data_IF_123423386884
#
_entry.id   IF_123423386884
#
_cell.length_a   1.000
_cell.length_b   1.000
_cell.length_c   1.000
_cell.angle_alpha   90.00
_cell.angle_beta   90.00
_cell.angle_gamma   90.00
#
_symmetry.space_group_name_H-M   'P 1'
#
loop_
_entity.id
_entity.type
_entity.pdbx_description
1 polymer ?
#
# COMPACT_ATOMS: atom_id res chain seq x y z
N UNK A 1 75.13 -34.20 -41.28
CA UNK A 1 74.33 -33.19 -42.10
C UNK A 1 73.16 -33.61 -42.75
N UNK A 2 71.99 -33.53 -42.38
CA UNK A 2 70.89 -33.93 -43.23
C UNK A 2 71.29 -34.08 -44.85
N UNK A 3 70.97 -34.85 -45.68
CA UNK A 3 71.12 -34.85 -47.30
C UNK A 3 70.09 -33.86 -47.48
N UNK A 4 70.95 -32.97 -48.60
CA UNK A 4 69.56 -31.94 -49.07
C UNK A 4 68.24 -32.54 -49.37
N UNK A 5 67.96 -33.69 -49.92
CA UNK A 5 66.92 -33.84 -50.24
C UNK A 5 65.91 -34.47 -48.73
N UNK A 6 66.81 -34.94 -47.83
CA UNK A 6 66.49 -34.79 -46.63
C UNK A 6 65.51 -33.92 -45.69
N UNK A 7 65.99 -32.16 -46.13
CA UNK A 7 66.03 -31.16 -45.38
C UNK A 7 64.87 -30.69 -46.77
N UNK A 8 64.97 -31.15 -47.83
CA UNK A 8 63.28 -31.08 -48.72
C UNK A 8 62.00 -31.45 -48.78
N UNK A 9 62.20 -32.97 -48.09
CA UNK A 9 61.11 -33.64 -48.10
C UNK A 9 60.61 -33.08 -46.71
N UNK A 10 61.04 -32.35 -45.90
CA UNK A 10 60.98 -32.01 -44.18
C UNK A 10 60.07 -30.48 -44.56
N UNK A 11 60.94 -29.64 -45.40
CA UNK A 11 60.32 -28.38 -46.27
C UNK A 11 58.84 -28.91 -46.80
N UNK A 12 58.56 -29.84 -47.67
CA UNK A 12 57.03 -30.23 -48.85
C UNK A 12 56.04 -31.12 -47.31
N UNK A 13 56.64 -31.70 -46.21
CA UNK A 13 55.66 -32.03 -45.30
C UNK A 13 55.54 -30.73 -44.52
N UNK A 14 56.05 -30.29 -44.09
CA UNK A 14 55.60 -28.93 -43.63
C UNK A 14 54.53 -28.21 -44.22
N UNK A 15 54.86 -27.65 -45.20
CA UNK A 15 54.09 -27.02 -46.39
C UNK A 15 52.75 -28.09 -46.17
N UNK A 16 52.53 -29.40 -46.45
CA UNK A 16 51.04 -30.08 -46.31
C UNK A 16 50.20 -30.46 -45.29
N UNK A 17 51.28 -29.69 -44.11
CA UNK A 17 50.94 -29.86 -43.02
C UNK A 17 50.23 -28.63 -42.86
N UNK A 18 50.71 -27.54 -42.78
CA UNK A 18 50.16 -25.98 -43.14
C UNK A 18 48.80 -25.95 -43.76
N UNK A 19 48.99 -26.48 -45.16
CA UNK A 19 47.71 -26.06 -46.08
C UNK A 19 47.02 -27.06 -45.69
N UNK A 20 46.77 -28.38 -44.78
CA UNK A 20 45.85 -29.03 -43.97
C UNK A 20 45.33 -28.10 -42.67
N UNK A 21 46.05 -27.67 -42.05
CA UNK A 21 45.48 -27.41 -41.69
C UNK A 21 45.10 -25.71 -41.17
N UNK A 22 45.01 -24.82 -42.23
CA UNK A 22 44.75 -23.88 -42.97
C UNK A 22 43.31 -24.33 -43.31
N UNK A 23 43.62 -25.41 -43.98
CA UNK A 23 41.82 -25.53 -44.99
C UNK A 23 41.21 -26.05 -44.22
N UNK A 24 41.51 -27.19 -42.66
CA UNK A 24 40.59 -27.20 -41.46
C UNK A 24 40.14 -25.94 -40.33
N UNK A 25 41.14 -24.76 -40.83
CA UNK A 25 40.37 -24.11 -40.53
C UNK A 25 39.90 -22.99 -40.84
N UNK A 26 39.82 -23.18 -42.12
CA UNK A 26 38.80 -22.14 -42.78
C UNK A 26 37.57 -22.66 -43.16
N UNK A 27 37.52 -24.43 -43.26
CA UNK A 27 36.28 -25.00 -43.51
C UNK A 27 35.36 -24.70 -41.73
N UNK A 28 35.80 -24.89 -40.59
CA UNK A 28 35.44 -24.34 -39.40
C UNK A 28 34.89 -23.00 -39.23
N UNK A 29 35.49 -22.39 -40.09
CA UNK A 29 35.51 -20.67 -39.96
C UNK A 29 34.05 -20.47 -40.69
N UNK A 30 33.95 -20.87 -41.94
CA UNK A 30 32.93 -21.16 -42.71
C UNK A 30 31.51 -21.48 -42.14
N UNK A 31 31.54 -22.40 -41.32
CA UNK A 31 30.51 -23.26 -39.98
C UNK A 31 29.97 -22.36 -39.34
N UNK A 32 31.37 -22.26 -38.71
CA UNK A 32 30.63 -21.41 -37.71
C UNK A 32 30.90 -19.98 -37.48
N UNK A 33 31.15 -19.23 -38.57
CA UNK A 33 31.20 -17.94 -38.47
C UNK A 33 29.52 -17.03 -38.94
N UNK A 34 28.89 -17.82 -39.89
CA UNK A 34 27.78 -17.52 -39.37
C UNK A 34 27.08 -17.53 -38.35
N UNK A 35 26.68 -18.33 -37.48
CA UNK A 35 26.62 -19.01 -36.16
C UNK A 35 27.31 -17.26 -34.95
N UNK A 36 28.31 -17.34 -35.04
CA UNK A 36 29.15 -16.54 -34.36
C UNK A 36 28.69 -14.96 -34.60
N UNK A 37 28.83 -14.71 -35.79
CA UNK A 37 28.16 -12.93 -36.52
C UNK A 37 26.55 -13.05 -35.82
N UNK A 38 25.66 -13.92 -36.29
CA UNK A 38 24.33 -14.28 -35.57
C UNK A 38 24.43 -13.94 -34.00
N UNK A 39 25.35 -14.47 -33.09
CA UNK A 39 25.48 -14.42 -31.85
C UNK A 39 25.92 -12.63 -31.07
N UNK A 40 26.85 -12.22 -32.39
CA UNK A 40 27.20 -10.66 -32.40
C UNK A 40 26.29 -9.91 -32.16
N UNK A 41 25.20 -10.05 -33.56
CA UNK A 41 24.72 -9.11 -33.69
C UNK A 41 23.63 -9.20 -32.65
N UNK A 42 22.84 -10.19 -32.63
CA UNK A 42 21.65 -10.33 -30.90
C UNK A 42 22.25 -9.72 -29.42
N UNK A 43 23.34 -9.96 -29.22
CA UNK A 43 24.48 -9.30 -28.16
C UNK A 43 24.71 -8.05 -28.85
N UNK A 44 24.81 -6.96 -29.74
CA UNK A 44 24.74 -6.26 -29.93
C UNK A 44 23.51 -5.22 -29.83
N UNK A 45 22.44 -6.04 -30.18
CA UNK A 45 20.86 -5.42 -30.08
C UNK A 45 20.49 -5.33 -28.59
N UNK A 46 20.99 -6.37 -27.77
CA UNK A 46 20.73 -6.94 -26.10
C UNK A 46 21.40 -5.75 -25.49
N UNK A 47 22.94 -5.44 -25.95
CA UNK A 47 23.37 -3.99 -25.06
C UNK A 47 22.84 -2.75 -25.41
N UNK A 48 21.50 -2.68 -25.93
CA UNK A 48 21.29 -1.45 -26.33
C UNK A 48 20.01 -1.37 -26.07
N UNK A 49 19.36 -2.33 -25.38
CA UNK A 49 18.07 -2.19 -24.60
C UNK A 49 17.91 -1.39 -23.45
N UNK A 50 17.16 -0.52 -23.35
CA UNK A 50 16.40 -0.17 -21.79
C UNK A 50 15.46 -0.26 -21.53
N UNK A 51 15.32 -0.54 -20.08
CA UNK A 51 14.18 -0.24 -19.56
C UNK A 51 13.65 0.53 -18.28
N UNK A 52 12.76 1.34 -18.84
CA UNK A 52 12.74 2.35 -17.20
C UNK A 52 11.49 1.75 -16.41
N UNK A 53 10.94 2.03 -15.11
CA UNK A 53 10.42 1.31 -14.46
C UNK A 53 9.58 2.57 -13.49
N UNK A 54 8.22 2.90 -13.36
CA UNK A 54 8.27 3.70 -12.33
C UNK A 54 7.74 3.20 -11.23
N UNK A 55 7.44 4.23 -10.14
CA UNK A 55 7.12 3.63 -8.88
C UNK A 55 5.47 3.10 -8.86
N UNK A 56 5.58 2.43 -7.43
CA UNK A 56 4.51 1.58 -7.50
C UNK A 56 3.36 2.65 -7.50
N UNK A 57 2.34 1.96 -8.07
CA UNK A 57 0.72 2.51 -8.21
C UNK A 57 -0.11 1.64 -7.56
N UNK A 58 -0.11 1.77 -6.10
CA UNK A 58 -1.26 0.80 -5.55
C UNK A 58 -2.44 0.76 -5.55
N UNK A 59 -3.62 -0.23 -5.62
CA UNK A 59 -4.84 -0.11 -4.86
C UNK A 59 -4.85 -1.27 -4.35
N UNK A 60 -5.18 -1.57 -2.89
CA UNK A 60 -5.48 -3.11 -2.68
C UNK A 60 -6.71 -3.06 -2.79
N UNK A 61 -6.95 -4.31 -3.09
CA UNK A 61 -8.17 -5.36 -3.14
C UNK A 61 -8.31 -6.10 -1.59
N UNK A 62 -10.18 -5.59 -1.60
CA UNK A 62 -10.20 -6.45 -0.32
C UNK A 62 -10.80 -8.17 -0.63
N UNK A 63 -11.11 -9.04 0.31
CA UNK A 63 -10.57 -8.54 2.00
C UNK A 63 -9.27 -9.34 2.75
N UNK A 64 -8.45 -10.09 1.74
CA UNK A 64 -7.48 -10.83 2.12
C UNK A 64 -5.99 -10.36 1.33
N UNK A 65 -5.35 -9.80 2.21
CA UNK A 65 -3.56 -9.72 1.78
C UNK A 65 -3.27 -11.07 0.82
N UNK A 66 -3.98 -11.85 0.66
CA UNK A 66 -3.29 -13.08 0.13
C UNK A 66 -2.79 -12.58 -1.43
N UNK A 67 -3.31 -11.36 -1.87
CA UNK A 67 -2.88 -11.24 -3.72
C UNK A 67 -3.06 -9.72 -3.41
N UNK A 68 -2.20 -8.77 -4.12
CA UNK A 68 -2.03 -7.29 -4.47
C UNK A 68 -2.29 -7.42 -6.01
N UNK A 69 -3.31 -6.56 -6.36
CA UNK A 69 -2.96 -5.95 -7.79
C UNK A 69 -1.85 -5.00 -7.59
N UNK A 70 -0.71 -4.83 -8.37
CA UNK A 70 0.03 -3.86 -8.77
C UNK A 70 0.55 -3.43 -9.66
N UNK A 71 0.24 -2.29 -10.29
CA UNK A 71 0.32 -1.57 -11.50
C UNK A 71 2.24 -0.98 -11.84
N UNK A 72 2.70 -0.73 -12.92
CA UNK A 72 3.74 0.02 -12.95
C UNK A 72 3.68 0.46 -14.59
N UNK A 73 4.46 1.90 -14.89
CA UNK A 73 4.39 2.24 -16.33
C UNK A 73 5.57 1.72 -16.46
N UNK A 74 5.68 1.21 -17.53
CA UNK A 74 6.96 0.07 -18.60
C UNK A 74 7.61 1.28 -19.48
N UNK A 75 8.49 1.51 -19.76
CA UNK A 75 8.84 2.08 -20.84
C UNK A 75 10.38 1.16 -21.26
N UNK A 76 10.35 1.19 -22.88
CA UNK A 76 11.17 0.25 -23.48
C UNK A 76 11.59 0.94 -24.52
N UNK A 77 13.27 1.03 -24.27
CA UNK A 77 13.85 1.35 -25.48
C UNK A 77 14.50 0.12 -26.25
N UNK A 78 14.68 0.07 -27.45
CA UNK A 78 14.99 -0.93 -28.33
C UNK A 78 15.67 -0.41 -30.00
N UNK A 79 16.69 -0.77 -30.22
CA UNK A 79 17.07 -0.30 -31.67
C UNK A 79 16.55 -1.06 -32.22
N UNK A 80 15.35 -2.07 -32.38
CA UNK A 80 14.16 -2.66 -33.27
C UNK A 80 13.22 -1.94 -33.20
N UNK A 81 12.14 -2.11 -33.89
CA UNK A 81 10.88 -1.04 -33.90
C UNK A 81 10.23 -2.48 -33.11
N UNK A 82 9.78 -3.05 -33.11
CA UNK A 82 9.20 -4.32 -32.54
C UNK A 82 10.24 -5.41 -31.57
N UNK A 83 9.73 -5.53 -30.27
CA UNK A 83 9.86 -6.52 -29.73
C UNK A 83 8.91 -7.11 -29.02
N UNK A 84 8.66 -8.82 -28.21
CA UNK A 84 7.98 -9.40 -27.73
C UNK A 84 8.62 -9.56 -26.19
N UNK A 85 7.32 -9.39 -25.52
CA UNK A 85 7.74 -9.42 -24.23
C UNK A 85 6.92 -10.54 -23.64
N UNK A 86 7.16 -11.06 -22.38
CA UNK A 86 6.60 -11.99 -21.24
C UNK A 86 7.06 -11.58 -19.85
N UNK A 87 5.50 -11.02 -19.44
CA UNK A 87 5.41 -10.47 -18.14
C UNK A 87 5.16 -11.72 -17.60
N UNK A 88 5.75 -12.04 -16.40
CA UNK A 88 5.11 -12.94 -15.55
C UNK A 88 5.56 -12.72 -13.70
N UNK A 89 5.25 -13.58 -13.13
CA UNK A 89 5.08 -13.23 -11.79
C UNK A 89 5.70 -14.39 -10.94
N UNK A 90 6.92 -14.46 -10.15
CA UNK A 90 7.66 -15.58 -9.71
C UNK A 90 8.01 -15.61 -8.33
N UNK A 91 8.19 -16.39 -7.53
CA UNK A 91 8.83 -16.40 -6.07
C UNK A 91 10.50 -16.26 -5.96
N UNK A 92 11.06 -15.28 -5.09
CA UNK A 92 12.40 -14.68 -5.52
C UNK A 92 13.76 -16.20 -5.04
N UNK A 93 14.34 -16.16 -6.12
CA UNK A 93 15.88 -17.18 -6.00
C UNK A 93 16.66 -15.80 -6.61
N UNK A 94 17.95 -16.88 -5.66
CA UNK A 94 19.26 -16.47 -5.79
C UNK A 94 19.60 -15.82 -7.18
N UNK A 95 19.27 -16.39 -8.31
CA UNK A 95 19.60 -15.73 -9.57
C UNK A 95 18.58 -15.33 -10.66
N UNK A 96 18.03 -14.66 -10.42
CA UNK A 96 17.19 -14.08 -11.70
C UNK A 96 17.18 -14.62 -12.85
N UNK A 97 18.82 -14.66 -13.70
CA UNK A 97 18.96 -15.36 -15.10
C UNK A 97 17.98 -16.67 -15.35
N UNK A 98 17.54 -17.69 -14.46
CA UNK A 98 17.32 -18.57 -14.65
C UNK A 98 15.46 -19.03 -14.54
N UNK A 99 14.55 -18.27 -14.04
CA UNK A 99 13.12 -17.66 -13.96
C UNK A 99 12.72 -17.59 -15.05
N UNK A 100 12.00 -19.46 -15.43
CA UNK A 100 11.03 -19.51 -16.59
C UNK A 100 9.57 -18.94 -16.40
N UNK A 101 8.96 -18.87 -17.54
CA UNK A 101 7.52 -18.08 -17.24
C UNK A 101 6.88 -19.18 -17.22
N UNK A 102 6.13 -19.17 -16.22
CA UNK A 102 4.78 -20.51 -15.82
C UNK A 102 3.89 -20.51 -17.23
N UNK A 103 3.38 -21.35 -17.25
CA UNK A 103 1.86 -21.62 -18.17
C UNK A 103 0.87 -20.80 -17.72
N UNK A 104 0.54 -20.38 -16.37
CA UNK A 104 -0.59 -19.45 -16.12
C UNK A 104 0.03 -17.87 -16.07
N UNK A 105 -0.27 -16.98 -16.44
CA UNK A 105 0.60 -15.72 -16.17
C UNK A 105 -0.59 -15.02 -15.27
N UNK A 106 0.26 -14.48 -14.56
CA UNK A 106 -0.89 -13.40 -13.88
C UNK A 106 -0.29 -12.01 -14.28
N UNK A 107 0.02 -11.71 -14.79
CA UNK A 107 0.59 -10.34 -15.94
C UNK A 107 0.14 -9.68 -17.04
N UNK A 108 -0.21 -8.72 -17.12
CA UNK A 108 -0.91 -7.81 -18.49
C UNK A 108 -0.32 -6.65 -18.77
N UNK A 109 -0.39 -6.41 -19.75
CA UNK A 109 0.24 -4.93 -20.47
C UNK A 109 -0.99 -4.87 -21.07
N UNK A 110 -0.55 -2.96 -21.05
CA UNK A 110 -1.95 -2.22 -21.41
C UNK A 110 -1.52 -1.11 -22.14
N UNK A 111 -1.81 -0.21 -23.03
CA UNK A 111 -1.76 0.79 -23.42
C UNK A 111 -2.55 2.30 -22.71
N UNK A 112 -2.39 3.25 -22.41
CA UNK A 112 -3.56 4.38 -21.73
C UNK A 112 -3.81 5.12 -23.65
N UNK A 113 -5.33 5.01 -23.27
CA UNK A 113 -6.01 5.85 -24.60
C UNK A 113 -7.35 6.40 -24.01
N UNK A 114 -7.13 7.57 -24.85
CA UNK A 114 -8.24 8.52 -24.38
C UNK A 114 -9.75 8.29 -23.84
N UNK A 115 -9.92 6.43 -23.86
CA UNK A 115 -11.36 6.47 -23.40
C UNK A 115 -11.00 5.29 -22.10
N UNK A 116 -9.63 5.18 -21.45
CA UNK A 116 -8.98 4.64 -20.96
C UNK A 116 -7.71 3.54 -21.21
N UNK A 117 -8.02 2.37 -20.18
CA UNK A 117 -6.59 1.88 -20.76
C UNK A 117 -7.44 0.79 -21.36
N UNK A 118 -6.73 -0.05 -22.01
CA UNK A 118 -6.95 -1.14 -23.60
C UNK A 118 -5.93 -2.09 -23.66
N UNK A 119 -6.22 -3.10 -23.18
CA UNK A 119 -4.92 -4.51 -23.17
C UNK A 119 -4.04 -4.50 -24.21
N UNK A 120 -3.01 -4.31 -24.48
CA UNK A 120 -2.08 -5.34 -25.54
C UNK A 120 -2.62 -6.24 -25.55
N UNK A 121 -2.98 -6.79 -27.45
CA UNK A 121 -3.43 -8.03 -27.60
C UNK A 121 -2.04 -9.10 -27.29
N UNK A 122 -2.31 -10.18 -26.76
CA UNK A 122 -1.46 -11.21 -26.30
C UNK A 122 -1.82 -12.36 -27.68
N UNK A 123 -0.94 -13.32 -27.53
CA UNK A 123 -0.74 -14.25 -28.39
C UNK A 123 -0.30 -15.37 -27.39
N UNK A 124 -0.28 -16.92 -27.90
CA UNK A 124 0.07 -17.81 -27.12
C UNK A 124 1.82 -18.27 -28.03
N UNK A 125 3.00 -18.12 -26.89
CA UNK A 125 3.90 -18.22 -27.35
C UNK A 125 4.72 -19.46 -26.59
N UNK A 126 4.22 -20.96 -28.01
CA UNK A 126 5.17 -22.21 -27.81
C UNK A 126 6.39 -22.43 -28.11
N UNK A 127 7.71 -22.07 -27.62
CA UNK A 127 8.91 -21.87 -28.59
C UNK A 127 9.83 -22.56 -27.27
N UNK A 128 11.32 -22.51 -28.11
CA UNK A 128 12.35 -22.64 -27.29
C UNK A 128 13.05 -21.28 -27.49
N UNK A 129 13.97 -21.04 -26.31
CA UNK A 129 14.52 -19.82 -26.11
C UNK A 129 15.71 -19.90 -25.74
N UNK A 130 16.58 -19.17 -26.20
CA UNK A 130 18.27 -18.88 -25.86
C UNK A 130 18.84 -17.45 -25.48
N UNK A 131 20.11 -17.95 -24.91
CA UNK A 131 20.74 -16.84 -24.21
C UNK A 131 21.55 -16.20 -25.88
N UNK A 132 21.19 -15.07 -25.98
CA UNK A 132 22.45 -14.40 -27.09
C UNK A 132 23.93 -14.56 -26.42
N UNK A 133 24.60 -14.72 -25.36
CA UNK A 133 25.78 -15.22 -24.91
C UNK A 133 25.90 -16.83 -25.30
N UNK A 134 26.55 -17.23 -25.93
CA UNK A 134 27.05 -18.78 -26.42
C UNK A 134 25.90 -19.75 -27.15
N UNK A 135 24.71 -18.94 -27.41
CA UNK A 135 23.51 -19.73 -27.66
C UNK A 135 22.97 -20.50 -27.14
N UNK A 136 23.14 -20.80 -25.59
CA UNK A 136 22.38 -21.29 -24.80
C UNK A 136 21.16 -21.86 -24.48
N UNK A 137 20.48 -22.87 -24.60
CA UNK A 137 19.38 -23.09 -24.14
C UNK A 137 18.96 -23.05 -22.64
N UNK A 138 17.83 -21.74 -23.27
CA UNK A 138 17.33 -21.18 -21.39
C UNK A 138 16.08 -22.53 -20.94
N UNK A 139 15.28 -23.10 -22.25
CA UNK A 139 14.17 -23.73 -22.19
C UNK A 139 12.79 -23.63 -22.73
N UNK A 140 12.33 -24.63 -22.78
CA UNK A 140 10.81 -24.58 -23.85
C UNK A 140 9.80 -23.49 -23.05
N UNK A 141 9.39 -22.17 -23.55
CA UNK A 141 8.67 -21.64 -22.87
C UNK A 141 6.89 -21.95 -23.35
N UNK A 142 6.41 -22.21 -22.50
CA UNK A 142 4.56 -21.69 -23.35
C UNK A 142 4.11 -20.95 -22.20
N UNK A 143 3.76 -19.88 -22.86
CA UNK A 143 3.03 -18.72 -21.88
C UNK A 143 2.37 -17.96 -22.99
N UNK A 144 2.18 -16.64 -22.25
CA UNK A 144 1.49 -15.42 -23.31
C UNK A 144 2.34 -15.08 -23.45
N UNK A 145 2.39 -13.61 -24.94
CA UNK A 145 3.07 -13.07 -25.03
C UNK A 145 2.95 -11.54 -25.76
N UNK A 146 3.79 -10.65 -25.27
CA UNK A 146 3.19 -9.47 -26.30
C UNK A 146 3.92 -9.08 -27.11
N UNK A 147 3.51 -8.68 -28.05
CA UNK A 147 4.53 -7.68 -29.54
C UNK A 147 4.41 -6.09 -28.80
N UNK A 148 5.68 -5.47 -28.49
CA UNK A 148 5.08 -4.12 -27.77
C UNK A 148 6.46 -3.26 -29.17
N UNK A 149 5.87 -1.67 -29.02
CA UNK A 149 6.76 -0.98 -29.88
C UNK A 149 7.43 -0.55 -29.25
N UNK A 150 8.98 -0.41 -30.05
CA UNK A 150 10.18 0.45 -29.08
C UNK A 150 9.51 1.66 -29.08
N UNK A 151 10.25 2.60 -27.84
CA UNK A 151 9.67 3.61 -27.39
C UNK A 151 8.54 4.34 -26.77
N UNK A 152 7.69 3.12 -26.66
CA UNK A 152 6.31 3.29 -25.98
C UNK A 152 6.35 3.07 -24.64
N UNK A 153 5.47 4.03 -23.91
CA UNK A 153 5.28 3.68 -22.94
C UNK A 153 3.79 2.49 -22.56
N UNK A 154 3.78 1.54 -21.52
CA UNK A 154 3.06 0.27 -21.87
C UNK A 154 2.78 0.64 -19.80
N UNK A 155 1.30 0.03 -19.31
CA UNK A 155 1.30 -0.79 -17.89
C UNK A 155 1.29 -1.89 -17.97
N UNK A 156 2.48 -2.08 -17.26
CA UNK A 156 2.34 -3.25 -16.38
C UNK A 156 1.20 -4.02 -15.62
N UNK A 157 0.43 -4.56 -15.11
CA UNK A 157 -0.41 -4.82 -14.14
C UNK A 157 -0.33 -6.24 -13.87
N UNK A 158 -0.14 -6.82 -12.66
CA UNK A 158 -0.06 -8.14 -11.68
C UNK A 158 -0.33 -8.51 -10.76
N UNK A 159 -0.93 -9.58 -10.90
CA UNK A 159 -1.62 -10.25 -9.54
C UNK A 159 -0.78 -10.86 -8.75
N UNK A 160 -0.07 -10.35 -7.62
CA UNK A 160 1.28 -11.00 -6.89
C UNK A 160 0.74 -11.32 -5.09
N UNK A 161 1.36 -12.46 -4.93
CA UNK A 161 1.37 -12.60 -3.07
C UNK A 161 2.53 -11.89 -2.31
N UNK A 162 2.61 -11.95 -1.25
CA UNK A 162 3.53 -11.11 -0.74
C UNK A 162 4.82 -11.72 -0.73
N UNK A 163 6.06 -11.09 -0.76
CA UNK A 163 7.30 -11.56 -1.41
C UNK A 163 7.73 -12.03 -2.97
N UNK A 164 6.49 -12.09 -3.47
CA UNK A 164 6.98 -12.28 -5.06
C UNK A 164 7.43 -11.17 -5.69
N UNK A 165 8.26 -11.25 -6.76
CA UNK A 165 8.57 -10.87 -8.03
C UNK A 165 7.99 -10.36 -9.01
N UNK A 166 7.85 -9.84 -10.03
CA UNK A 166 7.12 -9.56 -11.39
C UNK A 166 8.65 -9.73 -12.14
N UNK A 167 8.55 -10.47 -13.11
CA UNK A 167 9.65 -10.38 -14.51
C UNK A 167 9.06 -10.30 -15.80
N UNK A 168 9.96 -9.45 -16.29
CA UNK A 168 9.90 -9.17 -17.63
C UNK A 168 10.83 -10.16 -18.51
N UNK A 169 10.48 -10.85 -19.46
CA UNK A 169 11.22 -11.09 -20.53
C UNK A 169 11.28 -10.16 -21.53
N UNK A 170 12.64 -9.79 -22.36
CA UNK A 170 12.09 -9.52 -23.40
C UNK A 170 13.09 -10.53 -24.29
N UNK A 171 12.24 -10.83 -25.20
CA UNK A 171 12.36 -11.59 -26.84
C UNK A 171 12.72 -10.53 -27.72
N UNK A 172 13.57 -11.20 -28.80
CA UNK A 172 13.77 -11.50 -29.88
C UNK A 172 13.79 -12.07 -30.96
N UNK A 173 13.29 -12.08 -32.55
CA UNK A 173 13.35 -13.61 -32.90
C UNK A 173 14.25 -13.25 -34.28
N UNK A 174 15.22 -13.64 -34.28
CA UNK A 174 16.53 -13.39 -35.41
C UNK A 174 16.79 -14.88 -35.90
N UNK A 175 16.95 -15.03 -37.11
CA UNK A 175 17.73 -16.45 -37.73
C UNK A 175 16.83 -17.58 -37.59
N UNK A 176 15.48 -17.68 -37.42
CA UNK A 176 14.95 -19.09 -36.61
C UNK A 176 15.00 -19.35 -34.84
N UNK A 177 15.10 -18.41 -34.31
CA UNK A 177 15.44 -18.75 -33.34
C UNK A 177 14.70 -17.67 -32.34
N UNK A 178 14.49 -17.70 -30.77
CA UNK A 178 14.30 -16.38 -30.01
C UNK A 178 15.39 -16.63 -29.42
N UNK A 179 15.62 -15.68 -29.11
CA UNK A 179 16.35 -14.93 -27.98
C UNK A 179 16.11 -14.10 -26.94
N UNK A 180 16.48 -14.22 -25.62
CA UNK A 180 16.23 -13.74 -24.90
C UNK A 180 17.08 -12.60 -24.36
N UNK A 181 16.66 -11.69 -24.94
CA UNK A 181 17.87 -10.20 -25.17
C UNK A 181 18.20 -9.54 -23.83
N UNK A 182 17.24 -9.34 -23.14
CA UNK A 182 17.44 -8.89 -21.75
C UNK A 182 16.22 -9.23 -20.60
N UNK A 183 16.27 -9.26 -19.39
CA UNK A 183 15.18 -9.71 -18.80
C UNK A 183 15.61 -8.52 -17.75
N UNK A 184 14.47 -7.95 -16.95
CA UNK A 184 14.36 -7.01 -15.86
C UNK A 184 13.35 -7.77 -14.80
N UNK A 185 13.59 -7.47 -13.42
CA UNK A 185 12.68 -8.01 -12.62
C UNK A 185 12.39 -6.79 -11.73
N UNK A 186 10.98 -6.45 -11.45
CA UNK A 186 10.21 -5.51 -10.35
C UNK A 186 10.35 -6.47 -9.19
N UNK A 187 10.80 -5.86 -8.03
CA UNK A 187 10.58 -6.49 -6.39
C UNK A 187 9.57 -5.29 -5.90
N UNK A 188 8.17 -5.80 -5.77
CA UNK A 188 7.34 -4.68 -5.39
C UNK A 188 7.76 -4.52 -3.76
N UNK A 189 8.56 -5.41 -3.25
CA UNK A 189 9.05 -5.66 -1.78
C UNK A 189 9.91 -5.03 -1.34
N UNK A 190 11.14 -4.54 -2.52
CA UNK A 190 11.84 -3.39 -2.71
C UNK A 190 11.56 -2.06 -3.14
N UNK A 191 10.49 -2.08 -3.73
CA UNK A 191 9.87 -1.07 -3.59
C UNK A 191 8.86 -0.40 -2.23
N UNK A 192 9.01 -0.79 -1.67
CA UNK A 192 7.99 -0.87 -0.14
C UNK A 192 6.45 -1.70 -0.71
N UNK A 193 6.10 -3.05 -0.35
CA UNK A 193 4.93 -3.32 -0.39
C UNK A 193 5.04 -3.85 1.12
N UNK A 194 5.63 -2.76 2.10
CA UNK A 194 5.34 -2.50 3.47
C UNK A 194 4.36 -1.29 3.37
N UNK A 195 2.86 -1.40 4.44
CA UNK A 195 2.43 -0.79 4.19
C UNK A 195 2.89 0.06 5.45
N UNK A 196 3.42 1.16 5.67
CA UNK A 196 3.83 2.40 6.44
C UNK A 196 2.72 2.07 6.98
N UNK A 197 2.40 2.17 8.97
CA UNK A 197 1.45 2.91 9.69
C UNK A 197 1.85 3.53 10.51
N UNK A 198 1.50 4.50 10.99
CA UNK A 198 2.08 5.69 11.61
C UNK A 198 2.04 5.28 13.27
N UNK A 199 3.28 4.95 13.96
CA UNK A 199 3.47 4.93 15.00
C UNK A 199 2.91 6.13 16.28
N UNK A 200 2.23 5.45 17.05
CA UNK A 200 1.76 6.13 18.59
C UNK A 200 2.99 7.13 18.71
N UNK A 201 4.31 7.03 18.94
CA UNK A 201 5.47 7.54 19.51
C UNK A 201 5.86 8.67 18.48
N UNK A 202 4.46 9.37 17.53
CA UNK A 202 4.76 10.95 16.96
C UNK A 202 4.37 11.69 18.00
N UNK A 203 4.61 13.14 17.99
CA UNK A 203 4.06 13.97 18.51
C UNK A 203 3.28 14.61 17.37
N UNK A 204 1.84 14.85 17.53
CA UNK A 204 0.72 14.77 16.60
C UNK A 204 0.49 16.42 16.55
N UNK A 205 0.54 17.49 16.28
CA UNK A 205 0.46 18.97 16.68
C UNK A 205 -0.71 19.52 15.87
N UNK A 206 -2.46 19.23 16.48
CA UNK A 206 -3.31 19.63 15.96
C UNK A 206 -3.57 21.05 15.88
N UNK A 207 -2.16 21.96 14.69
CA UNK A 207 -2.25 23.00 14.90
C UNK A 207 -2.10 23.77 13.68
N UNK A 208 -3.49 24.58 12.95
CA UNK A 208 -3.62 25.24 11.63
C UNK A 208 -2.61 26.56 12.12
N UNK A 209 -1.65 26.65 12.40
CA UNK A 209 -1.32 27.69 12.66
C UNK A 209 -1.46 29.25 11.58
N UNK A 210 -1.94 28.79 10.47
CA UNK A 210 -2.56 30.30 9.51
C UNK A 210 -4.11 30.11 9.24
N UNK A 211 -4.73 30.74 10.52
CA UNK A 211 -6.13 31.73 9.76
C UNK A 211 -6.11 32.17 10.81
N UNK A 212 -7.04 33.59 10.82
CA UNK A 212 -7.51 34.60 11.67
C UNK A 212 -8.98 33.88 11.25
N UNK A 213 -8.92 33.02 10.93
CA UNK A 213 -10.56 32.24 10.90
C UNK A 213 -10.78 30.77 11.44
N UNK A 214 -11.81 30.16 12.42
CA UNK A 214 -11.67 29.34 13.24
C UNK A 214 -11.59 27.96 12.26
N UNK A 215 -10.52 27.48 12.12
CA UNK A 215 -10.78 26.05 11.70
C UNK A 215 -11.33 25.03 13.02
N UNK A 216 -11.78 24.22 12.50
CA UNK A 216 -13.01 23.87 13.60
C UNK A 216 -12.96 23.14 14.42
N UNK A 217 -12.88 24.24 15.85
CA UNK A 217 -13.69 23.90 16.83
C UNK A 217 -15.24 23.04 16.64
N UNK A 218 -14.55 22.28 16.68
CA UNK A 218 -15.68 20.41 16.42
C UNK A 218 -17.14 21.39 17.21
N UNK A 219 -17.48 22.16 17.07
CA UNK A 219 -18.80 22.33 17.31
C UNK A 219 -19.56 21.35 17.54
N UNK A 220 -19.45 20.68 18.77
CA UNK A 220 -20.04 19.83 19.58
C UNK A 220 -21.86 20.28 19.48
N UNK A 221 -22.33 21.18 18.86
CA UNK A 221 -23.55 21.63 19.71
C UNK A 221 -24.79 20.29 19.59
N UNK A 222 -24.46 19.56 19.69
CA UNK A 222 -24.76 17.88 19.24
C UNK A 222 -24.75 16.53 20.28
N UNK A 223 -25.98 16.44 20.30
CA UNK A 223 -26.18 15.69 21.37
C UNK A 223 -25.44 13.90 21.00
N UNK A 224 -24.45 14.28 20.56
CA UNK A 224 -23.79 12.76 20.41
C UNK A 224 -22.58 13.14 19.29
N UNK A 225 -21.53 12.32 20.37
CA UNK A 225 -19.78 12.19 19.45
C UNK A 225 -19.58 10.68 19.57
N UNK A 226 -19.21 10.03 18.40
CA UNK A 226 -19.01 8.37 18.24
C UNK A 226 -17.38 9.00 17.73
N UNK A 227 -16.46 8.07 18.52
CA UNK A 227 -15.21 7.90 18.26
C UNK A 227 -14.44 6.83 18.08
N UNK A 228 -13.35 6.52 16.58
CA UNK A 228 -12.90 4.71 17.36
C UNK A 228 -11.70 4.99 16.46
N UNK A 229 -10.81 3.89 16.38
CA UNK A 229 -9.36 3.80 15.60
C UNK A 229 -8.71 2.53 15.64
N UNK A 230 -8.79 1.96 14.49
CA UNK A 230 -7.78 0.72 14.58
C UNK A 230 -6.36 0.93 14.78
N UNK A 231 -5.94 -0.03 15.88
CA UNK A 231 -4.23 0.18 16.55
C UNK A 231 -4.16 -1.39 16.57
N UNK A 232 -2.42 -1.34 16.61
CA UNK A 232 -1.95 -2.74 17.30
C UNK A 232 -0.90 -2.27 18.25
N UNK A 233 -0.57 -3.43 19.06
CA UNK A 233 0.52 -3.35 19.99
C UNK A 233 1.67 -4.01 19.15
N UNK A 234 2.67 -3.57 19.08
CA UNK A 234 4.66 -3.44 18.38
C UNK A 234 5.23 -3.81 19.32
N UNK A 235 4.85 -3.58 20.50
CA UNK A 235 6.10 -4.06 21.60
C UNK A 235 5.26 -3.94 22.89
N UNK A 236 5.91 -4.82 24.34
CA UNK A 236 5.02 -4.64 24.77
C UNK A 236 5.47 -3.14 25.90
N UNK A 237 4.19 -2.47 26.28
CA UNK A 237 4.77 -1.13 27.07
C UNK A 237 4.86 -0.86 28.54
N UNK A 238 6.58 -1.05 28.52
CA UNK A 238 7.28 -1.18 30.13
C UNK A 238 6.57 0.21 30.57
N UNK A 239 6.19 0.68 29.94
CA UNK A 239 5.28 2.46 31.14
C UNK A 239 3.87 2.86 30.48
N UNK A 240 3.28 3.54 30.84
CA UNK A 240 2.14 3.98 30.53
C UNK A 240 2.06 4.79 28.96
N UNK A 241 1.88 4.36 27.95
CA UNK A 241 2.00 4.52 27.02
C UNK A 241 0.21 4.68 25.96
N UNK A 242 -0.27 6.15 26.24
CA UNK A 242 -1.61 6.85 25.43
C UNK A 242 -1.29 5.84 23.90
N UNK A 243 -2.71 5.79 23.94
CA UNK A 243 -3.08 5.38 22.30
C UNK A 243 -3.94 6.68 21.72
N UNK A 244 -4.92 7.10 22.69
CA UNK A 244 -6.25 8.28 22.26
C UNK A 244 -5.95 8.63 23.29
N UNK A 245 -6.34 10.09 23.38
CA UNK A 245 -6.57 11.34 24.20
C UNK A 245 -7.70 12.27 23.22
N UNK A 246 -9.36 12.04 24.32
CA UNK A 246 -10.24 12.99 23.35
C UNK A 246 -10.68 13.83 24.45
N UNK A 247 -10.01 15.22 24.50
CA UNK A 247 -10.67 16.55 25.30
C UNK A 247 -11.17 17.28 24.94
N UNK A 248 -12.66 17.37 26.04
CA UNK A 248 -13.66 18.17 25.04
C UNK A 248 -14.11 18.95 26.39
N UNK A 249 -14.45 20.10 25.86
CA UNK A 249 -14.59 21.51 26.28
C UNK A 249 -16.27 21.25 26.35
N UNK A 250 -16.72 21.02 27.82
CA UNK A 250 -18.29 21.15 28.37
C UNK A 250 -18.92 21.95 27.76
N UNK A 251 -20.35 22.08 27.21
CA UNK A 251 -21.77 23.23 26.73
C UNK A 251 -21.67 24.16 28.43
N UNK A 252 -21.82 23.22 29.36
CA UNK A 252 -21.92 24.65 30.68
C UNK A 252 -20.39 24.78 31.00
N UNK A 253 -20.61 25.70 31.82
CA UNK A 253 -19.67 26.67 32.34
C UNK A 253 -18.70 25.87 33.39
N UNK A 254 -18.03 24.44 32.73
CA UNK A 254 -17.30 23.71 32.95
C UNK A 254 -16.07 23.91 32.84
N UNK A 255 -14.94 22.85 33.57
CA UNK A 255 -13.82 22.29 32.48
C UNK A 255 -13.54 21.42 31.53
N UNK A 256 -12.52 21.63 30.98
CA UNK A 256 -12.75 20.65 30.28
C UNK A 256 -12.73 18.82 30.96
N UNK A 257 -12.83 17.86 30.04
CA UNK A 257 -13.03 16.76 30.57
C UNK A 257 -12.22 15.93 29.29
N UNK A 258 -11.16 14.90 29.77
CA UNK A 258 -10.16 13.74 28.32
C UNK A 258 -10.98 12.16 28.77
N UNK A 259 -11.44 11.61 27.35
CA UNK A 259 -11.70 10.28 27.43
C UNK A 259 -9.99 9.68 26.79
N UNK A 260 -9.55 9.12 27.75
CA UNK A 260 -8.01 8.36 27.35
C UNK A 260 -8.13 7.25 27.40
N UNK A 261 -7.22 6.95 26.20
CA UNK A 261 -6.87 5.19 26.14
C UNK A 261 -5.97 5.16 25.98
N UNK A 262 -5.31 3.96 27.11
CA UNK A 262 -4.02 3.53 26.67
C UNK A 262 -2.92 2.22 27.35
N UNK A 263 -2.16 1.75 26.87
CA UNK A 263 -1.58 0.08 27.41
C UNK A 263 -0.31 0.50 28.50
N UNK A 264 -0.33 -0.59 29.67
CA UNK A 264 0.92 -0.76 30.32
C UNK A 264 1.29 -2.20 30.29
N UNK A 265 1.62 -2.79 29.66
CA UNK A 265 2.61 -4.36 29.49
C UNK A 265 1.52 -4.51 28.33
N UNK A 266 0.83 -5.86 28.70
CA UNK A 266 0.10 -6.50 27.31
C UNK A 266 -1.83 -6.02 27.63
N UNK A 267 -1.21 -4.72 28.93
CA UNK A 267 -3.24 -4.48 29.53
C UNK A 267 -3.83 -3.47 28.63
N UNK A 268 -4.77 -3.22 27.90
CA UNK A 268 -5.38 -2.13 27.76
C UNK A 268 -6.27 -1.52 28.88
N UNK A 269 -5.91 -0.24 29.04
CA UNK A 269 -7.04 0.91 29.88
C UNK A 269 -7.56 1.82 29.17
N UNK A 270 -8.38 1.96 29.97
CA UNK A 270 -9.36 3.10 29.29
C UNK A 270 -10.19 3.49 30.60
N UNK A 271 -10.08 5.40 30.26
CA UNK A 271 -10.67 6.06 31.24
C UNK A 271 -11.19 7.40 31.03
N UNK A 272 -11.72 8.14 31.95
CA UNK A 272 -11.88 9.62 32.05
C UNK A 272 -11.25 10.23 33.02
N UNK A 273 -10.70 11.31 32.33
CA UNK A 273 -10.31 12.59 33.29
C UNK A 273 -11.11 13.57 33.59
N UNK A 274 -11.15 14.43 34.33
CA UNK A 274 -12.06 15.76 34.61
C UNK A 274 -11.57 16.78 35.09
N UNK A 275 -10.91 17.64 34.93
CA UNK A 275 -9.92 18.60 34.56
C UNK A 275 -10.59 19.61 35.75
N UNK A 276 -11.56 20.03 36.34
CA UNK A 276 -12.70 20.59 37.25
C UNK A 276 -12.35 19.88 38.58
N UNK A 277 -12.85 18.80 38.79
CA UNK A 277 -12.35 17.87 39.79
C UNK A 277 -11.10 17.12 40.37
N UNK A 278 -10.42 17.29 39.33
CA UNK A 278 -9.35 16.41 39.22
C UNK A 278 -9.09 14.71 39.43
N UNK A 279 -10.35 13.97 39.11
CA UNK A 279 -10.85 13.11 39.30
C UNK A 279 -10.61 12.20 38.00
N UNK A 280 -9.88 11.30 38.17
CA UNK A 280 -9.95 10.33 37.20
C UNK A 280 -10.81 8.22 37.35
N UNK A 281 -11.66 8.48 36.61
CA UNK A 281 -11.93 7.02 36.25
C UNK A 281 -11.39 6.41 35.52
N UNK A 282 -10.43 5.06 35.49
CA UNK A 282 -10.16 4.26 34.92
C UNK A 282 -10.54 2.86 35.34
N UNK A 283 -10.58 1.76 34.08
CA UNK A 283 -10.21 0.36 34.37
C UNK A 283 -9.58 -0.30 33.54
N UNK A 284 -9.60 -1.60 33.25
CA UNK A 284 -9.00 -2.46 32.40
C UNK A 284 -9.71 -3.18 31.93
N UNK A 285 -9.72 -2.75 30.53
CA UNK A 285 -10.49 -3.33 29.95
C UNK A 285 -9.79 -4.94 29.12
N UNK A 286 -8.53 -4.92 28.58
CA UNK A 286 -8.29 -6.14 27.99
C UNK A 286 -6.82 -6.80 27.79
N UNK A 287 -6.67 -7.87 27.97
CA UNK A 287 -5.24 -7.91 27.49
C UNK A 287 -5.25 -8.43 26.01
N UNK A 288 -4.64 -7.19 25.19
CA UNK A 288 -3.73 -7.08 23.76
C UNK A 288 -2.91 -8.13 23.53
N UNK A 289 -2.74 -8.75 22.71
CA UNK A 289 -1.60 -9.09 21.71
C UNK A 289 -0.95 -8.74 21.04
N UNK A 290 0.62 -8.48 21.47
CA UNK A 290 1.72 -8.36 20.15
C UNK A 290 1.07 -8.88 18.87
N UNK A 291 1.12 -8.44 17.57
CA UNK A 291 0.91 -8.57 16.29
C UNK A 291 -0.46 -8.65 16.52
N UNK A 292 -1.26 -8.26 16.87
CA UNK A 292 -3.05 -8.37 16.72
C UNK A 292 -3.41 -6.71 16.90
N UNK A 293 -4.57 -7.10 15.66
CA UNK A 293 -5.06 -5.48 15.32
C UNK A 293 -6.70 -5.81 15.99
N UNK A 294 -6.68 -4.32 16.72
CA UNK A 294 -8.01 -4.30 17.58
C UNK A 294 -8.38 -2.92 17.26
N UNK A 295 -10.09 -3.37 17.00
CA UNK A 295 -10.81 -1.67 17.02
C UNK A 295 -11.72 -2.01 17.97
N UNK A 296 -11.65 -0.08 18.58
CA UNK A 296 -11.65 0.36 19.91
C UNK A 296 -12.64 1.47 19.31
N UNK A 297 -13.90 1.75 19.86
CA UNK A 297 -14.56 3.03 19.80
C UNK A 297 -15.58 3.17 21.14
N UNK A 298 -15.57 4.17 20.80
CA UNK A 298 -16.79 4.89 21.82
C UNK A 298 -17.93 5.80 21.39
N UNK A 299 -18.68 6.33 22.60
CA UNK A 299 -19.87 7.43 22.15
C UNK A 299 -20.39 7.45 23.40
N UNK A 300 -20.90 8.82 23.65
CA UNK A 300 -21.31 9.81 25.04
C UNK A 300 -22.23 10.93 24.05
N UNK A 301 -23.17 11.25 24.53
CA UNK A 301 -24.01 12.33 24.11
C UNK A 301 -25.40 12.22 24.65
N UNK A 302 -26.49 13.60 25.01
CA UNK A 302 -27.47 13.79 25.62
C UNK A 302 -28.46 13.00 24.58
N UNK A 303 -28.67 12.75 23.32
CA UNK A 303 -29.44 11.59 22.56
C UNK A 303 -28.68 10.37 22.64
N UNK A 304 -27.67 9.69 23.29
CA UNK A 304 -27.55 8.46 23.52
C UNK A 304 -27.85 7.99 24.58
N UNK A 305 -28.34 6.39 24.85
CA UNK A 305 -28.62 5.36 25.79
C UNK A 305 -28.03 6.37 27.29
N UNK A 306 -26.76 6.71 26.92
CA UNK A 306 -25.94 6.55 28.27
C UNK A 306 -25.47 8.47 28.10
N UNK A 307 -26.49 9.07 28.86
CA UNK A 307 -26.30 10.81 29.53
C UNK A 307 -25.05 11.14 30.03
N UNK A 308 -24.81 10.43 30.99
CA UNK A 308 -23.56 10.95 31.85
C UNK A 308 -22.45 9.84 31.83
N UNK A 309 -22.24 9.10 30.95
CA UNK A 309 -21.30 7.79 30.43
C UNK A 309 -21.04 7.72 29.38
N UNK A 310 -19.33 7.62 29.31
CA UNK A 310 -18.82 6.57 27.96
C UNK A 310 -19.14 5.28 27.94
N UNK A 311 -19.32 4.91 26.89
CA UNK A 311 -19.12 2.73 26.77
C UNK A 311 -18.29 3.12 25.87
N UNK A 312 -17.18 1.85 26.18
CA UNK A 312 -15.96 1.77 25.50
C UNK A 312 -16.14 0.36 25.03
N UNK A 313 -15.81 -0.02 24.20
CA UNK A 313 -15.68 -1.50 23.37
C UNK A 313 -14.91 -1.64 22.24
N UNK A 314 -14.69 -2.99 22.17
CA UNK A 314 -13.00 -3.49 21.88
C UNK A 314 -13.48 -4.59 21.08
N UNK A 315 -12.96 -4.76 19.72
CA UNK A 315 -13.78 -5.54 18.50
C UNK A 315 -11.64 -6.43 18.38
N UNK A 316 -11.88 -7.44 17.63
CA UNK A 316 -11.02 -8.31 17.57
C UNK A 316 -10.96 -7.68 16.14
N UNK A 317 -10.02 -8.19 15.80
CA UNK A 317 -9.65 -7.83 13.63
C UNK A 317 -10.69 -8.71 12.77
N UNK A 318 -11.16 -9.69 13.37
CA UNK A 318 -12.79 -10.23 12.42
C UNK A 318 -14.01 -9.87 12.83
N UNK A 319 -14.24 -8.51 13.58
CA UNK A 319 -15.43 -7.74 13.93
C UNK A 319 -15.97 -8.68 15.40
N UNK A 320 -14.97 -9.74 16.36
CA UNK A 320 -15.73 -10.27 17.82
C UNK A 320 -15.75 -8.98 18.26
N UNK A 321 -16.42 -9.07 19.35
CA UNK A 321 -15.97 -8.05 20.33
C UNK A 321 -16.22 -9.31 21.41
N UNK A 322 -14.79 -8.34 21.78
CA UNK A 322 -14.00 -8.90 22.32
C UNK A 322 -14.29 -8.70 24.14
N UNK A 323 -14.29 -7.30 24.65
CA UNK A 323 -14.88 -6.77 25.80
C UNK A 323 -15.43 -5.31 25.67
N UNK A 324 -16.33 -4.98 26.60
CA UNK A 324 -16.66 -3.43 26.54
C UNK A 324 -17.01 -2.83 28.79
N UNK A 325 -17.43 -1.55 28.06
CA UNK A 325 -17.39 -1.09 29.79
C UNK A 325 -18.94 -1.55 30.26
N UNK A 326 -19.19 -2.45 30.99
CA UNK A 326 -20.11 -2.98 31.16
C UNK A 326 -21.48 -1.60 32.21
N UNK A 327 -20.98 -0.85 32.88
CA UNK A 327 -21.04 -0.03 33.60
C UNK A 327 -20.81 1.41 33.12
N UNK A 328 -20.35 1.73 32.07
CA UNK A 328 -20.11 2.53 31.32
C UNK A 328 -19.07 3.70 32.34
N UNK A 329 -18.16 4.28 31.42
CA UNK A 329 -17.13 5.18 32.11
C UNK A 329 -17.58 7.09 32.99
N UNK A 330 -17.96 7.51 33.99
CA UNK A 330 -18.30 8.63 34.24
C UNK A 330 -17.96 9.96 33.31
N UNK A 331 -19.09 10.53 32.94
CA UNK A 331 -18.50 11.73 32.63
C UNK A 331 -19.13 12.79 33.04
N UNK A 332 -18.52 13.96 33.57
CA UNK A 332 -19.07 15.18 33.82
C UNK A 332 -20.30 16.28 33.16
N UNK A 333 -20.03 15.68 31.98
CA UNK A 333 -21.08 16.03 31.00
C UNK A 333 -21.68 15.38 29.64
N UNK A 334 -22.53 15.50 29.47
CA UNK A 334 -23.08 14.94 28.49
C UNK A 334 -22.99 15.49 26.62
N UNK A 335 -22.73 16.53 26.88
CA UNK A 335 -22.60 17.79 26.02
C UNK A 335 -21.11 18.18 25.80
N UNK A 336 -20.36 18.71 24.72
CA UNK A 336 -19.26 19.84 24.42
C UNK A 336 -19.63 20.42 23.66
N UNK A 337 -18.84 21.40 23.74
CA UNK A 337 -18.62 22.62 22.25
C UNK A 337 -17.91 22.30 21.72
N UNK A 338 -16.57 21.58 21.46
CA UNK A 338 -15.56 21.43 21.09
C UNK A 338 -14.60 20.01 21.34
N UNK A 339 -14.22 19.63 21.05
CA UNK A 339 -13.22 18.49 21.32
C UNK A 339 -11.95 18.59 20.23
N UNK A 340 -10.71 18.39 21.22
CA UNK A 340 -9.54 18.15 20.82
C UNK A 340 -8.64 16.49 21.26
N UNK A 341 -8.43 16.30 19.79
CA UNK A 341 -8.13 15.18 19.70
C UNK A 341 -6.29 14.79 19.40
N UNK A 342 -6.05 13.83 20.78
CA UNK A 342 -3.96 13.37 20.22
C UNK A 342 -4.52 12.11 20.25
N UNK A 343 -3.59 11.46 18.96
CA UNK A 343 -2.96 10.13 18.44
C UNK A 343 -1.98 9.86 19.59
N UNK A 344 -1.79 8.55 20.37
CA UNK A 344 -0.51 8.14 20.19
C UNK A 344 0.37 9.00 21.23
N UNK A 345 1.48 8.47 21.62
CA UNK A 345 2.43 8.61 22.82
C UNK A 345 3.99 8.42 22.09
N UNK A 346 5.14 9.15 22.72
CA UNK A 346 6.27 9.08 21.90
C UNK A 346 7.27 7.96 22.76
N UNK A 347 6.55 6.75 22.42
CA UNK A 347 6.63 5.30 23.05
C UNK A 347 6.56 4.28 21.74
N UNK A 348 7.37 4.12 20.84
CA UNK A 348 7.13 2.71 19.60
C UNK A 348 6.76 1.33 19.81
N UNK A 349 5.27 1.66 20.97
CA UNK A 349 4.81 0.46 21.68
C UNK A 349 3.50 0.19 20.59
N UNK A 350 2.92 1.19 20.17
CA UNK A 350 1.65 0.56 19.10
C UNK A 350 1.27 1.10 17.86
N UNK A 351 0.75 1.32 16.86
CA UNK A 351 0.57 1.74 15.85
C UNK A 351 -0.79 2.01 15.69
N UNK A 352 -1.56 3.13 14.51
CA UNK A 352 -2.76 3.43 14.48
C UNK A 352 -2.44 3.55 12.83
N UNK A 353 -3.65 2.60 12.25
CA UNK A 353 -3.83 2.77 10.76
C UNK A 353 -5.00 3.34 10.40
N UNK A 354 -5.98 3.52 10.89
CA UNK A 354 -7.28 4.27 11.07
C UNK A 354 -8.05 4.88 12.20
N UNK A 355 -8.49 6.14 11.87
CA UNK A 355 -9.24 7.00 12.74
C UNK A 355 -10.63 7.88 12.51
N UNK A 356 -11.63 7.44 13.09
CA UNK A 356 -12.63 8.40 12.67
C UNK A 356 -13.16 8.86 14.11
N UNK A 357 -14.29 10.21 13.56
CA UNK A 357 -15.45 10.71 14.63
C UNK A 357 -16.56 11.22 13.79
N UNK A 358 -17.91 11.00 14.43
CA UNK A 358 -18.97 11.34 14.23
C UNK A 358 -19.96 11.89 15.09
N UNK A 359 -20.56 13.17 14.56
CA UNK A 359 -21.07 14.00 15.71
C UNK A 359 -22.90 14.04 15.02
N UNK A 360 -23.21 14.28 15.98
CA UNK A 360 -25.12 14.28 15.84
C UNK A 360 -25.66 15.79 15.82
N UNK A 361 -26.48 16.04 14.55
CA UNK A 361 -26.54 17.46 14.93
C UNK A 361 -28.42 17.54 15.87
N UNK A 362 -28.19 19.26 16.91
CA UNK A 362 -29.34 19.09 17.29
C UNK A 362 -30.68 19.42 17.13
N UNK A 363 -31.36 18.47 16.87
CA UNK A 363 -32.72 18.30 16.50
C UNK A 363 -33.32 16.85 16.57
N UNK A 364 -34.93 17.26 17.11
CA UNK A 364 -35.72 15.54 17.22
C UNK A 364 -35.31 14.17 16.66
N UNK A 365 -34.96 13.47 17.64
CA UNK A 365 -36.03 12.03 17.28
C UNK A 365 -35.97 11.10 16.00
N UNK A 366 -35.47 9.64 15.44
CA UNK A 366 -35.02 8.70 16.26
C UNK A 366 -34.36 7.87 14.94
N UNK A 367 -33.29 7.90 14.18
CA UNK A 367 -32.36 7.20 13.87
C UNK A 367 -30.94 7.40 13.44
N UNK A 368 -30.42 6.66 14.78
CA UNK A 368 -29.39 6.69 15.00
C UNK A 368 -28.31 5.57 14.06
N UNK A 369 -29.50 4.80 12.99
CA UNK A 369 -28.62 4.17 12.48
C UNK A 369 -27.58 4.59 11.29
N UNK A 370 -27.61 5.97 10.89
CA UNK A 370 -26.25 6.68 10.56
C UNK A 370 -25.02 6.82 10.98
N UNK A 371 -25.49 7.37 12.42
CA UNK A 371 -24.34 7.89 13.65
C UNK A 371 -23.65 5.92 13.72
N UNK A 372 -24.46 5.06 13.98
CA UNK A 372 -23.85 3.62 14.41
C UNK A 372 -23.12 2.97 13.03
N UNK A 373 -23.70 3.33 11.50
CA UNK A 373 -23.03 3.01 10.45
C UNK A 373 -21.44 3.42 10.67
N UNK A 374 -21.33 4.79 10.92
CA UNK A 374 -20.03 4.90 10.60
C UNK A 374 -18.87 3.96 11.26
N UNK A 375 -19.41 4.04 12.48
CA UNK A 375 -18.55 2.81 13.44
C UNK A 375 -18.58 1.39 12.41
N UNK A 376 -19.50 1.11 12.19
CA UNK A 376 -19.61 -0.84 11.14
C UNK A 376 -18.78 -0.36 10.16
N UNK A 377 -18.96 0.54 9.25
CA UNK A 377 -18.16 0.74 7.95
C UNK A 377 -16.58 0.91 8.44
N UNK A 378 -16.29 0.80 9.57
CA UNK A 378 -14.63 1.15 9.82
C UNK A 378 -14.34 -0.53 10.25
N UNK A 379 -14.90 -0.78 10.98
CA UNK A 379 -14.74 -2.38 11.22
C UNK A 379 -15.31 -3.37 10.42
N UNK A 380 -15.85 -3.11 9.28
CA UNK A 380 -16.10 -3.92 8.82
C UNK A 380 -15.09 -4.29 7.40
N UNK A 381 -15.03 -2.92 7.20
CA UNK A 381 -13.62 -2.39 6.12
C UNK A 381 -12.03 -3.03 6.60
N UNK A 382 -11.91 -3.07 7.69
CA UNK A 382 -11.06 -3.81 8.35
C UNK A 382 -9.69 -2.35 8.66
N UNK A 383 -8.18 -3.03 9.03
CA UNK A 383 -7.38 -1.90 9.33
C UNK A 383 -6.89 -1.03 8.36
N UNK A 384 -6.65 -1.66 7.33
CA UNK A 384 -5.73 -0.69 6.19
C UNK A 384 -6.44 -0.46 4.74
N UNK A 385 -8.10 -0.81 5.10
CA UNK A 385 -8.58 -0.27 3.78
C UNK A 385 -9.38 0.90 4.12
N UNK A 386 -8.69 1.94 2.82
CA UNK A 386 -9.71 3.13 2.46
C UNK A 386 -10.53 3.24 1.93
N UNK A 387 -11.66 3.36 2.25
CA UNK A 387 -13.37 3.46 1.74
C UNK A 387 -13.80 4.96 2.31
N UNK A 388 -12.72 6.23 1.61
CA UNK A 388 -13.94 7.18 1.84
C UNK A 388 -15.37 7.30 1.39
N UNK A 389 -15.03 6.80 0.46
CA UNK A 389 -16.56 6.40 -0.62
C UNK A 389 -18.00 6.21 0.50
N UNK A 390 -17.39 5.31 1.67
CA UNK A 390 -18.73 4.95 2.33
C UNK A 390 -18.82 6.04 3.66
N UNK A 391 -18.32 6.69 3.78
CA UNK A 391 -18.30 7.79 4.98
C UNK A 391 -19.14 9.20 4.42
N UNK A 392 -18.37 9.42 2.78
CA UNK A 392 -19.10 10.27 1.96
C UNK A 392 -20.64 9.92 1.83
N UNK A 393 -20.92 8.44 1.47
CA UNK A 393 -22.19 8.43 1.10
C UNK A 393 -23.33 8.30 2.69
N UNK A 394 -22.18 8.26 3.44
CA UNK A 394 -23.44 8.20 4.98
C UNK A 394 -23.31 9.15 5.04
N UNK A 395 -22.89 10.51 5.44
CA UNK A 395 -23.13 12.45 5.57
C UNK A 395 -23.96 12.31 4.50
N UNK A 396 -23.99 12.47 3.17
CA UNK A 396 -24.96 12.68 1.80
C UNK A 396 -25.55 12.36 2.24
N UNK A 397 -26.48 11.47 2.70
CA UNK A 397 -27.53 10.78 3.24
C UNK A 397 -27.95 10.71 4.32
N UNK A 398 -27.63 11.47 5.14
CA UNK A 398 -27.91 11.44 6.48
C UNK A 398 -28.64 12.94 7.12
N UNK A 399 -29.61 13.22 7.67
CA UNK A 399 -30.57 14.44 7.87
C UNK A 399 -29.99 14.64 9.44
N UNK A 400 -28.95 13.23 10.10
CA UNK A 400 -28.93 13.81 11.65
C UNK A 400 -27.26 13.69 11.86
N UNK A 401 -26.26 13.16 11.32
CA UNK A 401 -25.06 13.52 11.34
C UNK A 401 -25.13 15.46 10.77
N UNK A 402 -23.91 15.75 11.48
CA UNK A 402 -23.51 17.22 11.57
C UNK A 402 -21.82 17.09 10.79
N UNK A 403 -21.37 16.13 11.46
CA UNK A 403 -20.00 15.93 10.67
C UNK A 403 -19.56 14.42 10.99
N UNK A 404 -18.37 14.10 9.66
CA UNK A 404 -17.16 12.74 10.22
C UNK A 404 -16.28 13.12 9.84
N UNK A 405 -15.61 13.17 10.72
CA UNK A 405 -13.99 12.57 10.90
C UNK A 405 -13.57 11.85 10.80
N UNK A 406 -12.24 11.47 9.46
CA UNK A 406 -11.83 10.65 9.18
C UNK A 406 -9.99 10.65 8.80
N UNK A 407 -9.37 9.55 9.70
CA UNK A 407 -7.50 9.72 9.55
C UNK A 407 -7.24 8.18 8.65
N UNK A 408 -6.72 8.51 8.07
CA UNK A 408 -6.27 6.81 7.43
C UNK A 408 -4.56 7.14 7.14
N UNK A 409 -3.90 6.52 8.46
CA UNK A 409 -2.29 6.88 8.91
C UNK A 409 -1.64 5.39 7.80
N UNK A 410 -2.54 4.63 6.68
CA UNK A 410 -1.50 3.92 6.14
C UNK A 410 -1.30 4.45 4.95
N UNK A 411 0.13 4.40 4.58
CA UNK A 411 1.13 4.51 3.42
C UNK A 411 1.40 3.71 2.94
N UNK A 412 1.24 3.35 1.08
CA UNK A 412 1.83 2.09 0.67
C UNK A 412 3.43 2.21 -0.02
N UNK A 413 4.25 3.35 0.19
CA UNK A 413 5.38 3.73 -0.30
C UNK A 413 6.40 4.33 0.73
N UNK A 414 7.37 4.06 0.46
CA UNK A 414 8.82 4.89 1.05
C UNK A 414 9.93 5.99 0.48
N UNK A 415 9.50 6.92 1.26
CA UNK A 415 9.46 7.30 2.36
C UNK A 415 7.75 7.55 2.68
N UNK A 416 7.18 7.23 3.58
CA UNK A 416 6.35 8.23 3.99
C UNK A 416 6.50 9.62 4.37
N UNK A 417 5.10 10.32 4.33
CA UNK A 417 4.65 12.21 4.01
C UNK A 417 4.84 12.14 5.85
N UNK A 418 5.73 13.69 5.41
CA UNK A 418 5.83 13.94 6.94
C UNK A 418 4.48 14.67 7.36
N UNK A 419 3.52 14.81 6.66
CA UNK A 419 2.07 15.50 6.71
C UNK A 419 1.03 14.52 6.62
N UNK A 420 0.02 14.01 7.33
CA UNK A 420 -1.21 13.03 7.07
C UNK A 420 -2.49 14.31 7.49
N UNK A 421 -3.22 14.35 5.95
CA UNK A 421 -4.47 15.12 6.65
C UNK A 421 -5.40 14.35 6.76
N UNK A 422 -6.26 14.47 7.81
CA UNK A 422 -7.54 13.88 8.32
C UNK A 422 -8.36 14.51 6.95
N UNK A 423 -9.85 14.24 6.73
CA UNK A 423 -10.83 14.52 5.71
C UNK A 423 -11.57 14.51 6.83
N UNK A 424 -12.39 15.72 6.64
CA UNK A 424 -13.61 16.42 7.39
C UNK A 424 -15.06 16.46 6.15
N UNK A 425 -15.65 16.04 6.56
CA UNK A 425 -17.18 16.11 5.91
C UNK A 425 -17.76 16.88 6.83
N UNK A 426 -18.43 18.52 7.23
CA UNK A 426 -19.26 18.54 7.94
C UNK A 426 -20.58 19.73 7.48
N UNK A 427 -21.83 19.77 8.18
CA UNK A 427 -22.62 20.44 6.92
C UNK A 427 -22.57 22.32 8.23
N UNK A 428 -21.52 23.24 7.46
CA UNK A 428 -21.49 24.53 7.66
C UNK A 428 -22.13 25.32 8.02
N UNK A 429 -24.04 25.52 7.88
CA UNK A 429 -24.89 25.63 8.76
C UNK A 429 -25.47 24.84 9.33
N UNK A 430 -26.22 24.69 10.38
CA UNK A 430 -27.77 23.76 11.08
C UNK A 430 -28.28 24.14 10.67
N UNK A 431 -28.58 23.58 8.92
CA UNK A 431 -30.02 24.01 8.21
C UNK A 431 -30.59 22.46 8.59
N UNK A 432 -31.27 22.59 9.70
CA UNK A 432 -32.44 21.36 9.37
C UNK A 432 -33.41 21.33 8.27
N UNK A 433 -33.81 20.13 7.88
CA UNK A 433 -34.72 19.58 7.00
C UNK A 433 -34.71 20.71 5.43
N UNK A 434 -33.70 19.76 4.82
CA UNK A 434 -34.53 19.73 3.55
C UNK A 434 -33.75 20.82 2.06
N UNK A 435 -32.18 20.69 2.00
CA UNK A 435 -31.74 21.21 1.29
C UNK A 435 -30.62 20.09 1.10
N UNK A 436 -30.80 19.95 -0.22
CA UNK A 436 -29.68 18.76 -1.22
C UNK A 436 -28.18 19.52 -1.36
N UNK A 437 -27.78 20.05 -0.76
CA UNK A 437 -26.29 20.61 -0.40
C UNK A 437 -25.27 19.60 0.09
N UNK A 438 -24.62 19.40 -1.02
CA UNK A 438 -23.23 18.23 -0.49
C UNK A 438 -22.29 18.87 0.66
N UNK A 439 -22.05 17.99 1.50
CA UNK A 439 -21.36 18.21 2.75
C UNK A 439 -20.18 19.19 2.43
N UNK A 440 -19.80 20.17 3.38
CA UNK A 440 -18.33 20.62 3.01
C UNK A 440 -17.02 20.07 3.43
N UNK A 441 -16.53 19.87 2.43
CA UNK A 441 -14.84 19.65 2.91
C UNK A 441 -13.78 20.31 3.06
N UNK A 442 -13.22 19.79 4.78
CA UNK A 442 -11.83 20.53 4.53
C UNK A 442 -10.78 19.15 5.29
N UNK A 443 -9.53 19.80 4.92
CA UNK A 443 -8.51 18.66 5.16
C UNK A 443 -7.75 19.53 6.64
N UNK A 444 -7.81 18.37 7.22
CA UNK A 444 -7.79 18.80 8.75
C UNK A 444 -5.93 18.62 8.89
N UNK A 445 -5.02 19.57 8.79
CA UNK A 445 -3.68 19.69 8.64
C UNK A 445 -3.26 19.44 9.93
N UNK A 446 -2.65 17.98 10.07
CA UNK A 446 -1.86 17.06 11.56
C UNK A 446 -0.53 17.81 10.75
N UNK A 447 0.34 18.45 11.66
CA UNK A 447 1.61 18.63 11.70
C UNK A 447 2.17 17.62 12.66
N UNK A 448 2.77 16.57 12.47
CA UNK A 448 3.60 15.82 13.31
C UNK A 448 4.77 15.43 12.41
N UNK A 449 5.64 15.33 13.26
CA UNK A 449 7.17 14.29 12.85
C UNK A 449 6.48 13.23 13.23
N UNK A 450 6.00 12.49 12.38
CA UNK A 450 5.28 10.87 12.32
C UNK A 450 6.10 10.03 12.32
N UNK A 451 6.36 9.07 13.33
CA UNK A 451 6.74 7.88 13.53
C UNK A 451 6.46 7.08 12.83
N UNK A 452 6.69 6.50 11.12
CA UNK A 452 6.10 5.76 10.38
C UNK A 452 7.08 4.12 10.76
N UNK A 453 6.64 2.91 10.60
CA UNK A 453 6.61 1.91 10.96
C UNK A 453 5.76 0.78 10.21
N UNK A 454 6.67 -0.30 9.92
CA UNK A 454 6.84 -1.05 9.06
C UNK A 454 5.57 -1.87 9.16
N UNK A 455 4.53 -2.83 8.96
CA UNK A 455 3.48 -3.31 9.43
C UNK A 455 3.30 -4.36 8.71
#
# INVERSE_FOLDING_TARGET
MPSTVVNLLIIVVTILIAISGFTLYATYISTQGLSLLQQEYVIGISKNIQITLSQLTYKGLQPSYKYFNVSYLVWVKSPTSEITVIPFVASPQVNPYYYSPPQTQNASLFFSSAKGYIQVKNFSFTSNVYSPQQGQFLGKVNAYAFNISSNQTYILSAKIRPGQIIILWILYYYNGKWYRIDYTYINPTNAGLGLFALSSSGNYVANSGNLNNPAPHIVTSQGGLGFGLWFQQKTNATTKTLILNVTISPTANGDNFSILIWEIGNKLYVGTYDYNSKTQYQTYLYSIAQGYWYFINFSFGSLLKSTNSVNITLYSSTGKLLNYTKNGLSIPESNGYISVVSFGSRSLVNVISQAFFVTLQSGNSVSLTSFYNVSTIMLKNGFVYNNTYNYNWTIVHSNFLNAIGYWYFVYPSYPPPNVINGILWYSPSGSGNGNNKYPSIYYIPEQGYNTYVLI
#
